data_IF_378192389979
#
_entry.id   IF_378192389979
#
_cell.length_a   1.000
_cell.length_b   1.000
_cell.length_c   1.000
_cell.angle_alpha   90.00
_cell.angle_beta   90.00
_cell.angle_gamma   90.00
#
_symmetry.space_group_name_H-M   'P 1'
#
loop_
_entity.id
_entity.type
_entity.pdbx_description
1 polymer ?
#
# COMPACT_ATOMS: atom_id res chain seq x y z
N UNK A 1 14.74 4.00 -43.36
CA UNK A 1 15.16 3.98 -41.91
C UNK A 1 14.31 4.69 -40.98
N UNK A 2 13.72 3.91 -40.77
CA UNK A 2 12.31 4.49 -39.81
C UNK A 2 12.71 5.39 -38.73
N UNK A 3 12.17 6.41 -38.48
CA UNK A 3 11.83 7.49 -37.51
C UNK A 3 11.16 7.29 -36.25
N UNK A 4 11.44 7.72 -34.97
CA UNK A 4 11.50 7.31 -33.90
C UNK A 4 9.45 7.95 -33.94
N UNK A 5 8.89 8.91 -34.37
CA UNK A 5 7.95 9.09 -34.64
C UNK A 5 6.88 8.31 -35.23
N UNK A 6 7.53 7.55 -36.59
CA UNK A 6 6.64 6.42 -36.93
C UNK A 6 6.52 4.95 -35.92
N UNK A 7 7.35 4.97 -35.35
CA UNK A 7 6.91 3.82 -34.00
C UNK A 7 6.42 4.44 -32.93
N UNK A 8 6.29 5.85 -32.86
CA UNK A 8 5.44 6.03 -31.69
C UNK A 8 3.40 6.11 -31.80
N UNK A 9 3.67 6.48 -33.19
CA UNK A 9 2.65 6.27 -34.23
C UNK A 9 1.80 4.65 -34.65
N UNK A 10 2.59 3.80 -34.43
CA UNK A 10 2.36 2.68 -34.87
C UNK A 10 1.91 2.36 -33.96
N UNK A 11 2.18 2.52 -32.56
CA UNK A 11 1.96 2.22 -31.12
C UNK A 11 0.89 2.49 -30.83
N UNK A 12 0.66 4.11 -30.69
CA UNK A 12 -0.75 4.53 -30.32
C UNK A 12 -1.93 4.14 -30.98
N UNK A 13 -1.67 3.75 -32.68
CA UNK A 13 -2.53 3.50 -33.14
C UNK A 13 -3.10 1.77 -32.95
N UNK A 14 -1.69 1.01 -32.21
CA UNK A 14 -2.34 -0.41 -31.72
C UNK A 14 -3.14 -0.19 -30.59
N UNK A 15 -2.81 0.61 -29.77
CA UNK A 15 -3.06 0.61 -28.77
C UNK A 15 -4.54 1.10 -28.30
N UNK A 16 -5.08 1.84 -29.42
CA UNK A 16 -6.40 2.84 -29.91
C UNK A 16 -7.51 2.12 -29.37
N UNK A 17 -7.35 0.99 -28.35
CA UNK A 17 -9.05 1.04 -28.25
C UNK A 17 -8.91 -0.41 -27.01
N UNK A 18 -8.10 0.46 -25.99
CA UNK A 18 -8.44 -0.68 -24.81
C UNK A 18 -9.52 -0.03 -23.62
N UNK A 19 -10.87 0.32 -24.31
CA UNK A 19 -11.91 -0.13 -23.86
C UNK A 19 -12.38 -0.85 -22.83
N UNK A 20 -11.26 -0.86 -21.51
CA UNK A 20 -12.19 -1.85 -20.37
C UNK A 20 -11.49 -1.14 -19.14
N UNK A 21 -11.94 0.21 -18.87
CA UNK A 21 -12.13 0.17 -17.65
C UNK A 21 -13.50 0.82 -17.32
N UNK A 22 -14.41 -0.55 -17.43
CA UNK A 22 -15.92 -0.44 -16.90
C UNK A 22 -15.38 -0.06 -15.11
N UNK A 23 -16.18 2.08 -15.57
CA UNK A 23 -15.71 1.66 -13.92
C UNK A 23 -17.04 1.18 -13.04
N UNK A 24 -16.52 0.45 -12.98
CA UNK A 24 -18.06 -0.32 -11.83
C UNK A 24 -17.59 0.21 -10.69
N UNK A 25 -18.73 1.13 -10.34
CA UNK A 25 -18.76 1.84 -8.95
C UNK A 25 -18.74 1.04 -8.27
N UNK A 26 -17.40 0.87 -7.59
CA UNK A 26 -17.48 -0.31 -6.43
C UNK A 26 -18.06 0.41 -5.26
N UNK A 27 -19.15 0.08 -4.72
CA UNK A 27 -19.71 0.79 -3.56
C UNK A 27 -19.03 0.17 -2.45
N UNK A 28 -17.64 1.07 -2.58
CA UNK A 28 -16.85 0.62 -1.44
C UNK A 28 -17.24 0.55 0.09
N UNK A 29 -17.46 -0.01 1.01
CA UNK A 29 -18.47 0.03 2.32
C UNK A 29 -18.47 0.98 2.73
N UNK A 30 -18.63 2.00 3.53
CA UNK A 30 -18.14 3.16 4.58
C UNK A 30 -17.35 2.91 5.64
N UNK A 31 -16.88 1.38 5.86
CA UNK A 31 -16.28 1.20 6.77
C UNK A 31 -14.82 0.74 5.77
N UNK A 32 -14.02 1.49 6.72
CA UNK A 32 -12.42 1.30 6.33
C UNK A 32 -11.71 -0.27 5.63
N UNK A 33 -11.55 -0.51 4.56
CA UNK A 33 -11.45 -1.44 3.82
C UNK A 33 -10.02 -2.55 4.54
N UNK A 34 -9.46 -1.75 5.38
CA UNK A 34 -8.01 -1.54 5.91
C UNK A 34 -8.66 -3.29 7.47
N UNK A 35 -7.59 -3.99 7.27
CA UNK A 35 -7.76 -5.10 8.53
C UNK A 35 -6.73 -4.57 9.47
N UNK A 36 -5.33 -4.72 9.07
CA UNK A 36 -3.79 -4.46 10.07
C UNK A 36 -2.99 -3.44 9.14
N UNK A 37 -1.90 -3.21 9.73
CA UNK A 37 -0.72 -3.20 9.84
C UNK A 37 0.20 -4.09 10.54
N UNK A 38 0.97 -4.88 9.00
CA UNK A 38 1.76 -5.60 9.32
C UNK A 38 3.24 -5.07 9.56
N UNK A 39 4.00 -4.37 8.88
CA UNK A 39 5.14 -3.89 9.18
C UNK A 39 5.37 -2.15 8.45
N UNK A 40 7.04 -1.77 9.30
CA UNK A 40 7.21 -0.37 9.21
C UNK A 40 8.73 -0.59 7.84
N UNK A 41 8.72 0.52 7.67
CA UNK A 41 10.10 0.66 7.18
C UNK A 41 10.36 2.34 7.13
N UNK A 42 11.12 2.59 7.89
CA UNK A 42 12.14 3.87 7.39
C UNK A 42 12.91 3.99 6.83
N UNK A 43 12.19 5.20 6.17
CA UNK A 43 13.85 5.81 4.64
C UNK A 43 14.70 6.18 5.08
N UNK A 44 15.37 6.20 4.56
CA UNK A 44 16.66 7.66 4.50
C UNK A 44 16.21 8.84 4.37
N UNK A 45 15.12 9.01 3.70
CA UNK A 45 14.56 10.62 3.41
C UNK A 45 13.55 11.01 4.89
N UNK A 46 13.97 10.27 6.15
CA UNK A 46 12.70 10.51 7.07
C UNK A 46 11.29 10.24 6.51
N UNK A 47 11.23 9.51 5.26
CA UNK A 47 9.52 9.12 5.36
C UNK A 47 9.22 7.55 6.44
N UNK A 48 7.96 7.49 6.27
CA UNK A 48 7.93 6.13 6.70
C UNK A 48 6.24 5.24 5.80
N UNK A 49 6.63 4.00 5.74
CA UNK A 49 6.39 3.44 4.88
C UNK A 49 5.32 2.11 5.56
N UNK A 50 4.07 2.27 5.83
CA UNK A 50 3.47 0.90 6.36
C UNK A 50 2.96 -0.06 5.63
N UNK A 51 3.36 -1.63 5.74
CA UNK A 51 3.10 -2.06 5.05
C UNK A 51 1.05 -2.64 5.06
N UNK A 52 0.35 -2.43 5.14
CA UNK A 52 -0.84 -2.20 5.16
C UNK A 52 -2.00 -3.97 4.49
N UNK A 53 -2.23 -4.69 5.28
CA UNK A 53 -3.42 -5.58 5.20
C UNK A 53 -4.83 -5.18 5.05
N UNK A 54 -5.97 -5.69 3.64
CA UNK A 54 -7.05 -5.13 3.92
C UNK A 54 -7.67 -6.69 4.40
N UNK A 55 -8.91 -6.36 4.41
CA UNK A 55 -10.06 -7.04 4.75
C UNK A 55 -10.43 -8.58 4.19
N UNK A 56 -9.54 -8.70 2.64
CA UNK A 56 -9.45 -9.20 1.93
C UNK A 56 -8.75 -10.00 1.26
N UNK A 57 -7.16 -9.66 2.15
CA UNK A 57 -5.91 -10.71 2.17
C UNK A 57 -4.68 -9.41 1.37
N UNK A 58 -5.58 -8.63 0.98
CA UNK A 58 -4.36 -8.29 -0.09
C UNK A 58 -3.66 -7.14 0.67
N UNK A 59 -2.68 -6.74 0.02
CA UNK A 59 -1.61 -5.69 1.02
C UNK A 59 -0.99 -4.95 0.26
N UNK A 60 -0.63 -3.65 0.77
CA UNK A 60 0.14 -2.27 -0.08
C UNK A 60 0.76 -1.85 0.73
N UNK A 61 1.87 -0.79 0.43
CA UNK A 61 2.47 -0.20 1.15
C UNK A 61 1.87 1.31 1.36
N UNK A 62 1.68 1.66 2.24
CA UNK A 62 1.29 3.29 2.77
C UNK A 62 2.32 4.22 2.86
N UNK A 63 2.58 5.05 1.63
CA UNK A 63 3.89 6.21 2.38
C UNK A 63 2.79 7.12 3.20
N UNK A 64 3.57 7.64 4.62
CA UNK A 64 3.25 8.78 5.28
C UNK A 64 1.67 8.57 5.85
N UNK A 65 1.27 7.55 5.88
CA UNK A 65 -0.92 7.70 5.96
C UNK A 65 -0.58 8.96 7.07
N UNK A 66 -2.19 9.43 6.76
CA UNK A 66 -2.52 10.09 7.36
C UNK A 66 -2.79 9.95 9.06
N UNK A 67 -2.29 9.52 10.12
CA UNK A 67 -2.44 9.44 11.30
C UNK A 67 -3.13 9.69 12.23
N UNK A 68 -4.14 10.52 11.77
CA UNK A 68 -5.88 10.66 12.45
C UNK A 68 -6.29 9.86 12.00
N UNK A 69 -6.50 9.53 10.29
CA UNK A 69 -7.21 7.82 9.51
C UNK A 69 -6.94 6.93 9.86
N UNK A 70 -5.68 6.67 10.29
CA UNK A 70 -4.50 5.10 10.60
C UNK A 70 -4.61 5.29 12.28
N UNK A 71 -4.66 5.98 13.20
CA UNK A 71 -4.28 5.70 14.73
C UNK A 71 -4.90 5.06 15.18
N UNK A 72 -6.16 3.98 14.75
CA UNK A 72 -6.09 2.51 15.88
C UNK A 72 -5.14 1.51 15.64
N UNK A 73 -4.97 1.50 13.80
CA UNK A 73 -4.02 0.41 13.25
C UNK A 73 -2.56 0.70 14.12
N UNK A 74 -2.65 1.92 13.74
CA UNK A 74 -0.81 2.37 14.10
C UNK A 74 -0.67 2.21 15.30
N UNK A 75 -1.13 2.31 16.51
CA UNK A 75 -1.33 2.44 17.74
C UNK A 75 -0.71 0.61 18.37
N UNK A 76 -2.15 0.03 17.32
CA UNK A 76 -2.34 -1.67 17.81
C UNK A 76 -0.93 -1.88 17.34
N UNK A 77 -0.46 -2.06 16.30
CA UNK A 77 0.76 -2.51 15.48
C UNK A 77 1.99 -1.41 16.29
N UNK A 78 1.95 -0.59 16.82
CA UNK A 78 3.51 -0.05 17.95
C UNK A 78 2.91 -1.18 19.32
N UNK A 79 2.06 -0.97 19.78
CA UNK A 79 2.02 -1.93 21.05
C UNK A 79 2.09 -3.48 20.41
N UNK A 80 1.77 -4.31 19.84
CA UNK A 80 1.80 -5.29 19.50
C UNK A 80 3.91 -5.66 19.37
N UNK A 81 4.28 -4.57 18.78
CA UNK A 81 5.56 -4.58 18.45
C UNK A 81 6.24 -4.25 19.65
N UNK A 82 6.50 -3.59 20.35
CA UNK A 82 7.01 -3.71 21.24
C UNK A 82 7.11 -4.37 22.72
N UNK A 83 5.49 -4.98 22.51
CA UNK A 83 5.14 -6.84 23.26
C UNK A 83 6.19 -7.76 22.91
N UNK A 84 6.28 -8.15 21.56
CA UNK A 84 7.32 -8.72 20.82
C UNK A 84 8.36 -8.61 21.12
N UNK A 85 9.02 -7.49 21.06
CA UNK A 85 10.43 -7.11 21.08
C UNK A 85 10.74 -7.38 23.12
N UNK A 86 10.18 -7.08 23.57
CA UNK A 86 10.30 -7.33 24.95
C UNK A 86 10.20 -8.54 25.37
N UNK A 87 9.49 -9.63 25.06
CA UNK A 87 9.44 -10.74 24.76
C UNK A 87 10.79 -11.69 24.26
N UNK A 88 11.23 -11.41 23.65
CA UNK A 88 12.45 -11.46 22.53
C UNK A 88 13.54 -11.23 23.86
N UNK A 89 13.61 -9.99 24.24
CA UNK A 89 15.07 -9.48 25.54
C UNK A 89 14.63 -10.45 26.27
N UNK A 90 14.20 -11.07 26.91
CA UNK A 90 13.67 -11.60 28.14
C UNK A 90 14.06 -13.19 28.06
N UNK A 91 13.90 -13.72 27.00
CA UNK A 91 14.40 -15.03 26.47
C UNK A 91 15.59 -15.16 26.38
N UNK A 92 16.25 -14.07 26.00
CA UNK A 92 17.84 -13.92 25.44
C UNK A 92 19.04 -13.98 27.02
N UNK A 93 18.45 -13.58 27.86
CA UNK A 93 19.19 -13.26 29.16
C UNK A 93 18.93 -14.40 30.71
#
# INVERSE_FOLDING_TARGET
>A
MGNAQEAIAEYEEKMGSNERVSVVKIATPSQSPLAIILNYHFGSDGDVSYLAQRKDGTQKWLLNPDVTKFNNFLVEYWQNYYSSQHNTQEMNT
#
